data_IF_061658158372
#
_entry.id   IF_061658158372
#
_cell.length_a   1.000
_cell.length_b   1.000
_cell.length_c   1.000
_cell.angle_alpha   90.00
_cell.angle_beta   90.00
_cell.angle_gamma   90.00
#
_symmetry.space_group_name_H-M   'P 1'
#
loop_
_entity.id
_entity.type
_entity.pdbx_description
1 polymer ?
#
# COMPACT_ATOMS: atom_id res chain seq x y z
N UNK A 1 19.15 0.16 24.10
CA UNK A 1 20.52 -0.36 24.95
C UNK A 1 20.47 -1.26 25.51
N UNK A 2 20.00 -2.11 26.43
CA UNK A 2 19.63 -3.26 27.11
C UNK A 2 19.68 -4.32 26.01
N UNK A 3 18.88 -4.01 25.23
CA UNK A 3 18.48 -5.46 24.35
C UNK A 3 20.22 -5.63 23.48
N UNK A 4 20.69 -4.54 22.78
CA UNK A 4 21.83 -4.59 22.20
C UNK A 4 23.20 -5.11 22.94
N UNK A 5 23.17 -4.52 24.37
CA UNK A 5 24.08 -5.30 25.31
C UNK A 5 23.77 -6.18 26.58
N UNK A 6 22.48 -6.98 26.50
CA UNK A 6 22.17 -7.91 27.57
C UNK A 6 22.20 -9.42 27.38
N UNK A 7 23.12 -9.94 26.18
CA UNK A 7 23.54 -11.13 25.93
C UNK A 7 21.87 -11.69 25.39
N UNK A 8 21.14 -11.28 25.24
CA UNK A 8 19.92 -12.09 24.42
C UNK A 8 20.18 -12.90 22.98
N UNK A 9 19.62 -13.85 22.89
CA UNK A 9 19.69 -14.50 21.66
C UNK A 9 18.18 -14.20 21.04
N UNK A 10 17.89 -13.39 19.90
CA UNK A 10 16.49 -13.28 19.20
C UNK A 10 16.44 -14.38 17.82
N UNK A 11 15.49 -14.63 18.01
CA UNK A 11 15.33 -15.66 16.84
C UNK A 11 13.71 -15.40 16.36
N UNK A 12 14.01 -15.27 14.84
CA UNK A 12 13.52 -14.00 14.29
C UNK A 12 12.25 -15.38 13.35
N UNK A 13 11.63 -14.96 12.03
CA UNK A 13 10.82 -15.41 11.21
C UNK A 13 11.69 -15.32 9.88
N UNK A 14 12.80 -14.52 9.78
CA UNK A 14 13.50 -14.16 8.76
C UNK A 14 13.72 -15.87 8.08
N UNK A 15 13.97 -16.05 6.95
CA UNK A 15 14.66 -16.49 5.80
C UNK A 15 15.73 -15.83 4.91
N UNK A 16 16.94 -16.75 5.43
CA UNK A 16 18.17 -15.61 4.79
C UNK A 16 18.62 -16.13 3.51
N UNK A 17 17.99 -17.18 2.74
CA UNK A 17 17.85 -17.23 1.21
C UNK A 17 17.03 -16.49 1.24
N UNK A 18 15.60 -16.05 0.95
CA UNK A 18 14.84 -15.33 0.81
C UNK A 18 15.03 -14.02 0.41
N UNK A 19 15.62 -13.36 1.59
CA UNK A 19 16.47 -12.10 2.24
C UNK A 19 17.43 -11.94 1.15
N UNK A 20 18.24 -12.44 0.93
CA UNK A 20 19.24 -11.99 0.06
C UNK A 20 18.68 -12.38 -1.17
N UNK A 21 17.89 -13.08 -1.87
CA UNK A 21 16.88 -12.86 -3.26
C UNK A 21 16.10 -11.63 -3.56
N UNK A 22 15.67 -11.11 -1.99
CA UNK A 22 14.89 -10.18 -2.39
C UNK A 22 15.86 -8.67 -2.58
N UNK A 23 17.07 -9.01 -1.90
CA UNK A 23 18.17 -7.87 -2.02
C UNK A 23 18.29 -7.83 -3.47
N UNK A 24 18.91 -8.64 -4.11
CA UNK A 24 19.21 -9.08 -5.16
C UNK A 24 18.41 -8.96 -6.03
N UNK A 25 16.84 -8.47 -6.00
CA UNK A 25 15.94 -8.36 -6.96
C UNK A 25 15.90 -7.12 -6.97
N UNK A 26 16.12 -6.18 -5.81
CA UNK A 26 15.90 -4.49 -5.58
C UNK A 26 16.96 -3.92 -6.58
N UNK A 27 17.93 -4.60 -6.66
CA UNK A 27 19.55 -3.96 -6.79
C UNK A 27 19.28 -4.06 -8.56
N UNK A 28 18.89 -5.48 -9.10
CA UNK A 28 19.15 -5.89 -10.03
C UNK A 28 17.94 -4.98 -10.89
N UNK A 29 17.23 -4.81 -10.53
CA UNK A 29 16.04 -3.79 -11.07
C UNK A 29 16.49 -2.13 -11.08
N UNK A 30 17.05 -1.97 -10.06
CA UNK A 30 17.53 -0.60 -9.84
C UNK A 30 19.01 0.00 -10.30
N UNK A 31 19.49 -0.90 -11.23
CA UNK A 31 20.85 -0.72 -11.70
C UNK A 31 21.42 0.02 -12.58
N UNK A 32 19.95 0.08 -13.58
CA UNK A 32 20.25 1.44 -14.86
C UNK A 32 19.89 2.70 -13.66
N UNK A 33 19.68 2.99 -12.71
CA UNK A 33 19.49 4.50 -12.33
C UNK A 33 20.63 4.61 -11.29
N UNK A 34 21.69 5.68 -12.03
CA UNK A 34 23.23 5.88 -11.30
C UNK A 34 23.43 7.21 -10.24
N UNK A 35 21.86 7.51 -10.76
CA UNK A 35 22.08 9.03 -9.71
C UNK A 35 22.13 8.71 -8.38
N UNK A 36 22.74 9.45 -7.64
CA UNK A 36 23.24 9.52 -6.46
C UNK A 36 23.44 11.00 -5.49
N UNK A 37 22.89 11.55 -4.50
CA UNK A 37 22.82 12.55 -3.61
C UNK A 37 23.38 12.07 -2.16
N UNK A 38 24.20 13.03 -1.58
CA UNK A 38 24.87 12.61 -0.61
C UNK A 38 25.61 11.20 -0.01
N UNK A 39 25.99 10.28 -1.23
CA UNK A 39 26.92 9.01 -1.14
C UNK A 39 24.99 7.85 -1.51
N UNK A 40 24.02 8.57 -1.45
CA UNK A 40 22.35 7.50 -1.71
C UNK A 40 22.40 7.69 -2.65
N UNK A 41 21.93 6.59 -3.22
CA UNK A 41 21.15 6.43 -4.64
C UNK A 41 19.84 7.01 -4.46
N UNK A 42 18.83 8.06 -5.54
CA UNK A 42 18.22 8.84 -5.81
C UNK A 42 16.81 7.82 -5.93
N UNK A 43 16.85 7.24 -6.77
CA UNK A 43 15.84 6.24 -6.68
C UNK A 43 16.20 4.81 -6.02
N UNK A 44 14.89 4.36 -4.68
CA UNK A 44 15.33 3.49 -4.06
C UNK A 44 13.59 2.28 -4.59
N UNK A 45 13.87 1.60 -3.55
CA UNK A 45 12.96 1.04 -3.41
C UNK A 45 12.92 -0.02 -2.02
N UNK A 46 11.44 -0.89 -1.24
CA UNK A 46 11.83 -1.42 -0.70
C UNK A 46 10.82 -2.58 -0.79
N UNK A 47 10.63 -3.53 0.05
CA UNK A 47 9.75 -4.70 -0.31
C UNK A 47 9.95 -5.39 1.75
N UNK A 48 8.75 -6.17 1.23
CA UNK A 48 8.29 -7.41 2.22
C UNK A 48 7.77 -8.47 1.68
N UNK A 49 8.73 -9.47 2.27
CA UNK A 49 7.75 -11.13 1.93
C UNK A 49 7.47 -11.08 3.08
N UNK A 50 5.85 -11.47 2.91
CA UNK A 50 5.02 -12.33 3.83
C UNK A 50 4.70 -14.12 3.59
N UNK A 51 5.17 -14.75 4.66
CA UNK A 51 4.17 -16.07 4.00
C UNK A 51 2.72 -16.11 4.60
N UNK A 52 2.29 -16.83 3.56
CA UNK A 52 0.77 -16.36 3.18
C UNK A 52 0.24 -17.99 4.30
N UNK A 53 0.91 -18.82 4.84
CA UNK A 53 0.56 -19.51 5.87
C UNK A 53 0.77 -18.82 7.15
N UNK A 54 1.30 -17.99 7.29
CA UNK A 54 1.66 -18.01 8.77
C UNK A 54 1.57 -16.68 9.06
N UNK A 55 2.07 -15.94 7.89
CA UNK A 55 1.15 -14.25 8.29
C UNK A 55 2.60 -13.39 8.88
N UNK A 56 3.94 -14.69 8.62
CA UNK A 56 4.99 -14.12 9.68
C UNK A 56 5.99 -12.80 8.38
N UNK A 57 6.69 -12.14 8.62
CA UNK A 57 7.66 -11.64 7.43
C UNK A 57 8.80 -12.64 7.97
N UNK A 58 9.08 -13.18 5.95
CA UNK A 58 10.34 -13.74 6.04
C UNK A 58 11.64 -13.27 5.42
N UNK A 59 11.03 -12.05 4.88
CA UNK A 59 11.57 -11.11 4.00
C UNK A 59 11.79 -9.69 4.39
N UNK A 60 12.72 -8.94 4.52
CA UNK A 60 12.15 -7.39 4.40
C UNK A 60 13.82 -6.50 4.25
N UNK A 61 13.04 -5.79 2.60
CA UNK A 61 13.97 -4.65 2.05
C UNK A 61 14.11 -3.52 2.61
N UNK A 62 14.75 -2.39 3.16
CA UNK A 62 14.45 -0.98 3.52
C UNK A 62 15.16 -0.22 2.74
N UNK A 63 16.35 -0.34 1.85
CA UNK A 63 16.67 -0.19 0.41
C UNK A 63 17.46 -0.60 -0.88
N UNK A 64 17.96 -0.37 -1.57
CA UNK A 64 18.69 -0.64 -2.13
C UNK A 64 20.09 -0.51 -1.78
N UNK A 65 21.21 -1.80 -1.85
CA UNK A 65 22.23 -2.02 -1.30
C UNK A 65 23.63 -0.68 -1.55
N UNK A 66 23.45 -0.31 -0.49
CA UNK A 66 24.77 0.98 -0.81
C UNK A 66 25.66 1.29 0.53
N UNK A 67 26.79 1.00 0.38
CA UNK A 67 27.90 1.55 1.62
C UNK A 67 27.77 2.60 2.58
N UNK A 68 26.95 2.42 3.34
CA UNK A 68 26.68 3.23 4.42
C UNK A 68 26.71 2.94 5.96
N UNK A 69 27.85 3.73 6.53
CA UNK A 69 27.66 3.22 7.91
C UNK A 69 26.16 3.39 8.59
N UNK A 70 26.50 2.64 9.65
CA UNK A 70 25.21 3.17 10.62
C UNK A 70 24.20 2.53 10.31
N UNK A 71 23.09 3.10 11.25
CA UNK A 71 21.33 2.59 11.21
C UNK A 71 21.17 3.32 10.14
N UNK A 72 20.49 2.68 8.93
CA UNK A 72 19.80 3.33 7.86
C UNK A 72 17.91 3.40 8.02
N UNK A 73 17.64 4.31 7.21
CA UNK A 73 16.13 3.90 6.99
C UNK A 73 15.30 2.73 6.73
N UNK A 74 14.96 2.01 6.92
CA UNK A 74 13.85 0.32 6.48
C UNK A 74 12.76 1.51 6.26
N UNK A 75 12.52 2.04 4.33
CA UNK A 75 11.20 2.31 3.97
C UNK A 75 10.36 1.32 3.86
N UNK A 76 10.54 0.22 4.28
CA UNK A 76 9.60 -1.07 3.90
C UNK A 76 8.39 -0.64 4.87
N UNK A 77 9.10 0.00 6.11
CA UNK A 77 7.74 0.14 7.20
C UNK A 77 8.02 1.35 8.07
N UNK A 78 8.88 2.44 7.64
CA UNK A 78 8.98 3.67 8.46
C UNK A 78 9.25 4.76 7.74
N UNK A 79 8.49 4.71 6.02
CA UNK A 79 8.16 5.40 5.54
C UNK A 79 6.83 5.80 4.89
N UNK A 80 6.38 6.57 5.32
CA UNK A 80 5.10 7.03 4.94
C UNK A 80 4.90 7.57 3.33
N UNK A 81 4.24 6.79 2.38
CA UNK A 81 3.80 7.15 1.20
C UNK A 81 2.13 6.85 0.47
N UNK A 82 2.04 7.57 -0.20
CA UNK A 82 0.53 7.81 -0.93
C UNK A 82 0.21 6.04 -1.96
N UNK A 83 -0.46 5.38 -1.10
CA UNK A 83 -0.33 3.96 -1.58
C UNK A 83 -1.15 4.12 -3.03
N UNK A 84 -1.70 4.84 -3.56
CA UNK A 84 -2.69 5.29 -4.65
C UNK A 84 -4.14 3.99 -4.57
N UNK A 85 -4.13 3.64 -5.75
CA UNK A 85 -5.27 2.84 -6.35
C UNK A 85 -4.58 1.05 -5.14
N UNK A 86 -4.09 1.07 -5.06
CA UNK A 86 -3.36 -0.45 -4.29
C UNK A 86 -4.06 -0.11 -2.85
N UNK A 87 -4.60 0.49 -2.08
CA UNK A 87 -5.50 0.64 -0.71
C UNK A 87 -6.99 0.22 -1.25
N UNK A 88 -7.45 0.52 -2.30
CA UNK A 88 -9.12 0.59 -2.85
C UNK A 88 -9.57 -1.11 -2.66
N UNK A 89 -8.94 -2.29 -2.46
CA UNK A 89 -9.59 -3.06 -1.94
C UNK A 89 -9.50 -3.82 -0.42
N UNK A 90 -9.10 -2.75 0.38
CA UNK A 90 -9.04 -3.00 1.65
C UNK A 90 -9.91 -1.89 2.17
N UNK A 91 -9.99 -0.31 1.52
CA UNK A 91 -10.69 0.73 1.77
C UNK A 91 -11.88 0.59 1.49
N UNK A 92 -11.97 0.04 -0.06
CA UNK A 92 -13.42 0.17 -0.30
C UNK A 92 -14.19 -1.06 -0.77
N UNK A 93 -13.81 -1.86 -1.25
CA UNK A 93 -14.47 -3.43 -1.71
C UNK A 93 -14.17 -3.69 -0.99
N UNK A 94 -13.63 -4.55 0.25
CA UNK A 94 -13.87 -5.64 0.80
C UNK A 94 -15.28 -4.82 1.86
N UNK A 95 -15.26 -3.78 2.56
CA UNK A 95 -16.62 -3.40 3.21
C UNK A 95 -17.61 -3.36 2.34
N UNK A 96 -17.60 -3.16 1.22
CA UNK A 96 -18.96 -3.00 0.71
C UNK A 96 -19.10 -4.34 0.05
N UNK A 97 -18.40 -5.24 0.27
CA UNK A 97 -18.44 -6.87 -0.38
C UNK A 97 -19.45 -6.95 0.83
N UNK A 98 -18.88 -7.05 2.31
CA UNK A 98 -19.34 -7.67 3.31
C UNK A 98 -20.62 -7.04 3.98
N UNK A 99 -20.91 -6.21 3.09
CA UNK A 99 -22.95 -5.24 3.08
C UNK A 99 -23.40 -6.41 2.28
N UNK A 100 -22.72 -7.63 2.22
CA UNK A 100 -23.96 -7.98 0.88
C UNK A 100 -23.74 -7.85 -0.55
N UNK A 101 -22.93 -7.40 -1.15
CA UNK A 101 -22.68 -6.36 -2.99
C UNK A 101 -21.75 -8.18 -3.20
N UNK A 102 -21.76 -8.39 -4.50
CA UNK A 102 -21.19 -9.43 -4.83
C UNK A 102 -20.28 -9.01 -6.28
N UNK A 103 -19.25 -9.55 -6.54
CA UNK A 103 -18.21 -9.25 -7.63
C UNK A 103 -18.79 -8.61 -8.93
N UNK A 104 -20.32 -9.33 -8.74
CA UNK A 104 -21.53 -8.98 -10.38
C UNK A 104 -22.69 -7.83 -9.83
N UNK A 105 -22.62 -7.43 -8.49
CA UNK A 105 -22.96 -6.20 -8.52
C UNK A 105 -23.05 -5.17 -9.64
N UNK A 106 -23.55 -4.49 -10.38
CA UNK A 106 -23.55 -3.46 -10.78
C UNK A 106 -23.40 -2.29 -10.52
N UNK A 107 -22.67 -1.50 -11.37
CA UNK A 107 -21.98 0.08 -10.61
C UNK A 107 -21.88 0.83 -11.35
N UNK A 108 -21.64 1.85 -11.56
CA UNK A 108 -21.55 3.29 -12.17
C UNK A 108 -20.18 3.73 -12.59
N UNK A 109 -19.73 3.43 -13.53
CA UNK A 109 -18.72 4.55 -13.78
C UNK A 109 -18.77 5.46 -14.81
N UNK A 110 -19.25 6.79 -14.13
CA UNK A 110 -19.83 7.83 -15.04
C UNK A 110 -18.97 9.19 -14.25
N UNK A 111 -19.01 10.31 -15.21
CA UNK A 111 -18.22 11.29 -14.54
C UNK A 111 -18.82 12.01 -13.43
N UNK A 112 -17.50 12.47 -12.40
CA UNK A 112 -18.60 13.07 -11.32
C UNK A 112 -17.84 13.95 -10.94
N UNK A 113 -18.85 15.02 -11.06
CA UNK A 113 -18.71 16.75 -11.00
C UNK A 113 -17.72 17.03 -9.51
N UNK A 114 -16.66 17.97 -9.71
CA UNK A 114 -15.67 17.38 -8.50
C UNK A 114 -15.14 16.46 -8.10
N UNK A 115 -15.27 15.20 -8.51
CA UNK A 115 -14.76 14.08 -7.84
C UNK A 115 -13.69 13.67 -9.03
N UNK A 116 -13.06 12.65 -8.48
CA UNK A 116 -12.16 11.84 -9.48
C UNK A 116 -12.27 11.50 -11.14
N UNK A 117 -11.29 11.71 -11.54
CA UNK A 117 -11.42 11.56 -13.33
C UNK A 117 -11.20 9.72 -13.09
N UNK A 118 -11.37 8.90 -14.09
CA UNK A 118 -10.69 7.67 -14.67
C UNK A 118 -9.05 8.21 -14.86
N UNK A 119 -7.86 6.86 -14.77
CA UNK A 119 -6.56 7.41 -15.35
C UNK A 119 -6.91 7.52 -16.77
N UNK A 120 -7.43 6.74 -17.77
CA UNK A 120 -7.73 6.78 -18.88
C UNK A 120 -8.77 7.80 -19.42
N UNK A 121 -8.91 8.44 -18.42
CA UNK A 121 -9.77 9.81 -19.12
C UNK A 121 -11.47 8.67 -19.68
N UNK A 122 -11.96 8.01 -19.73
CA UNK A 122 -12.76 7.32 -19.94
C UNK A 122 -14.07 7.14 -19.29
N UNK A 123 -15.19 6.32 -19.54
CA UNK A 123 -16.46 6.23 -18.55
C UNK A 123 -17.07 5.00 -19.50
N UNK A 124 -17.29 3.93 -18.51
CA UNK A 124 -17.94 2.75 -18.98
C UNK A 124 -19.40 2.65 -18.78
N UNK A 125 -20.16 3.68 -18.15
CA UNK A 125 -21.56 3.73 -17.62
C UNK A 125 -21.56 2.43 -16.78
N UNK A 126 -22.72 1.27 -17.26
CA UNK A 126 -23.39 0.73 -15.91
C UNK A 126 -22.30 -0.72 -16.14
N UNK A 127 -21.23 -0.97 -15.03
CA UNK A 127 -20.09 -2.50 -15.23
C UNK A 127 -20.39 -2.96 -14.37
N UNK A 128 -19.82 -4.23 -14.08
CA UNK A 128 -19.99 -4.85 -12.72
C UNK A 128 -18.79 -4.54 -11.85
N UNK A 129 -18.79 -5.06 -10.53
CA UNK A 129 -18.14 -4.33 -9.72
C UNK A 129 -16.52 -5.06 -9.87
N UNK A 130 -16.51 -6.60 -10.63
CA UNK A 130 -15.46 -6.83 -10.99
C UNK A 130 -14.64 -6.47 -11.95
N UNK A 131 -15.33 -5.99 -12.65
CA UNK A 131 -14.87 -5.05 -14.30
C UNK A 131 -14.26 -4.06 -13.53
N UNK A 132 -14.85 -3.05 -11.93
CA UNK A 132 -14.26 -1.81 -12.03
C UNK A 132 -12.93 -1.71 -11.06
N UNK A 133 -12.69 -2.92 -10.31
CA UNK A 133 -12.08 -3.72 -9.51
C UNK A 133 -10.64 -3.61 -10.59
N UNK A 134 -10.87 -4.73 -11.84
CA UNK A 134 -9.81 -5.28 -12.52
C UNK A 134 -9.34 -3.35 -13.45
N UNK A 135 -10.14 -2.84 -13.75
CA UNK A 135 -9.62 -1.94 -14.11
C UNK A 135 -9.36 -0.22 -13.67
N UNK A 136 -9.56 -0.87 -11.89
CA UNK A 136 -9.42 0.44 -11.19
C UNK A 136 -10.24 1.54 -11.10
N UNK A 137 -11.27 1.58 -11.88
CA UNK A 137 -11.99 2.72 -11.96
C UNK A 137 -11.86 3.58 -10.72
N UNK A 138 -11.38 4.83 -10.40
CA UNK A 138 -11.65 6.01 -10.06
C UNK A 138 -12.88 6.27 -9.51
N UNK A 139 -13.79 6.38 -10.26
CA UNK A 139 -15.20 6.47 -10.08
C UNK A 139 -15.92 6.15 -9.21
N UNK A 140 -15.96 4.93 -9.59
CA UNK A 140 -16.19 4.00 -8.89
C UNK A 140 -15.73 3.19 -7.45
N UNK A 141 -14.79 3.57 -7.28
CA UNK A 141 -13.91 3.67 -6.01
C UNK A 141 -14.62 5.01 -5.36
N UNK A 142 -14.85 5.55 -5.71
CA UNK A 142 -14.99 6.86 -5.19
C UNK A 142 -16.25 6.36 -4.38
N UNK A 143 -17.67 6.70 -5.54
CA UNK A 143 -19.13 6.02 -5.32
C UNK A 143 -19.27 5.04 -4.15
N UNK A 144 -18.34 3.95 -3.91
CA UNK A 144 -18.30 2.77 -3.26
C UNK A 144 -18.07 3.10 -1.77
N UNK A 145 -16.78 3.74 -2.16
CA UNK A 145 -16.75 4.51 -0.29
C UNK A 145 -17.68 4.77 0.20
N UNK A 146 -18.40 6.39 -0.94
CA UNK A 146 -19.55 7.00 -0.72
C UNK A 146 -20.80 6.24 0.11
N UNK A 147 -20.97 5.31 -0.64
CA UNK A 147 -22.12 4.28 0.13
C UNK A 147 -21.62 4.10 1.25
N UNK A 148 -20.51 3.39 1.60
CA UNK A 148 -19.90 2.63 2.96
C UNK A 148 -19.74 3.60 3.68
N UNK A 149 -19.14 5.02 3.72
CA UNK A 149 -18.65 6.41 4.51
C UNK A 149 -17.44 5.81 4.40
N UNK A 150 -16.78 7.16 4.26
CA UNK A 150 -15.17 7.17 4.89
C UNK A 150 -14.99 6.64 5.70
N UNK A 151 -15.62 7.38 7.12
CA UNK A 151 -15.84 6.34 7.98
C UNK A 151 -15.58 5.12 8.62
N UNK A 152 -16.12 4.20 8.08
CA UNK A 152 -16.35 2.82 7.43
C UNK A 152 -15.03 2.31 7.24
N UNK A 153 -14.45 2.76 5.64
CA UNK A 153 -13.46 2.53 5.12
C UNK A 153 -12.33 2.28 5.58
N UNK A 154 -12.00 3.35 6.35
CA UNK A 154 -10.77 3.83 7.39
C UNK A 154 -11.10 3.18 8.54
N UNK A 155 -11.92 2.57 9.27
CA UNK A 155 -11.91 1.21 10.29
C UNK A 155 -11.47 0.16 9.87
N UNK A 156 -11.32 -0.26 8.70
CA UNK A 156 -10.79 -1.12 8.00
C UNK A 156 -9.18 -1.02 8.12
N UNK A 157 -8.93 -0.04 7.64
CA UNK A 157 -7.03 0.00 7.87
C UNK A 157 -7.14 0.46 9.01
N UNK A 158 -7.55 0.87 9.91
CA UNK A 158 -6.80 1.36 11.35
C UNK A 158 -7.20 0.30 11.67
N UNK A 159 -8.04 -0.75 11.94
CA UNK A 159 -7.97 -2.53 13.04
C UNK A 159 -6.26 -2.97 11.98
N UNK A 160 -6.32 -3.06 10.60
CA UNK A 160 -5.04 -3.57 10.55
C UNK A 160 -3.68 -2.70 10.60
N UNK A 161 -3.72 -1.78 11.34
CA UNK A 161 -2.76 -0.88 12.45
C UNK A 161 -2.04 0.09 11.42
N UNK A 162 -2.77 0.71 10.38
CA UNK A 162 -2.60 2.07 9.38
C UNK A 162 -3.25 2.99 10.30
N UNK A 163 -2.12 3.27 11.71
CA UNK A 163 -2.45 4.19 12.03
C UNK A 163 -2.61 5.87 12.14
N UNK A 164 -1.87 6.44 11.00
CA UNK A 164 -1.16 7.76 10.63
C UNK A 164 -2.66 8.42 9.45
N UNK A 165 -3.42 7.85 9.78
CA UNK A 165 -5.05 7.44 8.74
C UNK A 165 -6.07 8.10 8.85
N UNK A 166 -5.86 8.11 10.78
CA UNK A 166 -6.78 9.24 11.61
C UNK A 166 -7.87 10.56 11.20
N UNK A 167 -6.63 11.51 10.51
CA UNK A 167 -7.28 12.49 9.88
C UNK A 167 -7.72 12.67 9.13
N UNK A 168 -7.89 11.68 8.00
CA UNK A 168 -8.35 11.89 6.77
C UNK A 168 -9.67 10.71 6.54
N UNK A 169 -10.23 9.96 7.47
CA UNK A 169 -11.59 9.23 7.72
C UNK A 169 -12.75 9.80 7.36
N UNK A 170 -13.13 11.16 6.86
CA UNK A 170 -13.88 11.80 6.73
C UNK A 170 -13.43 12.37 5.27
N UNK A 171 -12.90 12.11 4.39
CA UNK A 171 -12.65 12.70 2.87
C UNK A 171 -12.67 11.84 1.93
N UNK A 172 -13.18 11.69 1.37
CA UNK A 172 -13.80 11.19 0.04
C UNK A 172 -12.67 10.71 -0.83
N UNK A 173 -11.12 11.20 -0.65
CA UNK A 173 -10.35 11.15 -1.39
C UNK A 173 -9.34 10.10 -1.47
N UNK A 174 -9.64 9.55 0.26
CA UNK A 174 -8.82 8.02 0.04
C UNK A 174 -9.49 7.35 -0.43
N UNK A 175 -10.46 6.45 -0.89
CA UNK A 175 -11.04 6.09 -1.74
C UNK A 175 -9.81 5.83 -3.15
N UNK A 176 -9.10 6.92 -3.38
CA UNK A 176 -8.12 6.49 -4.59
C UNK A 176 -6.58 6.81 -3.75
N UNK A 177 -6.77 6.66 -3.00
CA UNK A 177 -5.15 6.81 -1.96
C UNK A 177 -4.43 8.29 -1.40
N UNK A 178 -5.71 8.52 -1.27
CA UNK A 178 -4.75 10.56 -0.93
C UNK A 178 -5.03 10.29 0.01
N UNK A 179 -4.62 10.59 0.51
CA UNK A 179 -3.52 10.45 2.76
C UNK A 179 -3.18 11.97 2.72
N UNK A 180 -3.39 12.68 3.73
CA UNK A 180 -2.49 13.64 4.34
C UNK A 180 -0.78 13.09 4.38
N UNK A 181 -0.40 11.79 5.49
CA UNK A 181 0.94 11.17 5.55
C UNK A 181 1.10 10.12 4.85
N UNK A 182 0.24 9.51 3.96
CA UNK A 182 0.08 8.35 3.23
C UNK A 182 0.37 7.00 4.20
N UNK A 183 0.44 6.20 3.45
CA UNK A 183 0.49 4.66 4.46
C UNK A 183 2.38 4.16 4.28
N UNK A 184 2.27 3.23 5.61
CA UNK A 184 3.33 2.29 5.73
C UNK A 184 3.17 0.99 6.10
#
# INVERSE_FOLDING_TARGET
QKLLSGGYKVYTSIDMDLQQKLQDAIDDNLKGYTDMKDDVYEMQAAATCIDNETGNVVAIVGARSQELDGYTLNRAFQSYRQPGSSIKPILDYVPYLERGNTPDTIVKDEYIENGPKNADGTYMGSITLRTAVNLSRNTVAWNVLKEITPRVGSSYLLNQGFHKIWMDKDYDAISIGGFTYGVS
#
